data_IF_494038533450
#
_entry.id   IF_494038533450
#
_cell.length_a   1.000
_cell.length_b   1.000
_cell.length_c   1.000
_cell.angle_alpha   90.00
_cell.angle_beta   90.00
_cell.angle_gamma   90.00
#
_symmetry.space_group_name_H-M   'P 1'
#
loop_
_entity.id
_entity.type
_entity.pdbx_description
1 polymer ?
#
# COMPACT_ATOMS: atom_id res chain seq x y z
N UNK A 1 13.09 51.13 57.56
CA UNK A 1 12.73 50.16 57.38
C UNK A 1 11.28 50.49 56.73
N UNK A 2 11.28 50.99 55.51
CA UNK A 2 9.66 51.12 54.97
C UNK A 2 9.62 49.96 54.00
N UNK A 3 8.87 48.87 54.04
CA UNK A 3 8.81 47.96 53.07
C UNK A 3 7.58 48.83 52.25
N UNK A 4 7.37 48.89 50.71
CA UNK A 4 7.05 49.09 49.95
C UNK A 4 5.60 47.96 49.23
N UNK A 5 4.80 47.76 49.40
CA UNK A 5 4.03 46.96 48.56
C UNK A 5 3.84 47.36 47.07
N UNK A 6 4.11 46.71 46.12
CA UNK A 6 3.98 47.07 44.77
C UNK A 6 2.30 46.16 44.47
N UNK A 7 1.31 46.99 44.64
CA UNK A 7 -0.05 46.08 43.60
C UNK A 7 0.10 45.99 42.09
N UNK A 8 0.40 44.67 41.88
CA UNK A 8 0.22 44.48 40.23
C UNK A 8 -1.09 44.47 40.29
N UNK A 9 -1.64 45.05 39.33
CA UNK A 9 -3.06 44.83 38.87
C UNK A 9 -3.28 43.95 37.34
N UNK A 10 -3.55 42.89 37.29
CA UNK A 10 -3.50 41.71 36.30
C UNK A 10 -4.88 42.49 35.51
N UNK A 11 -5.05 42.94 34.28
CA UNK A 11 -5.92 42.71 33.48
C UNK A 11 -5.87 41.76 32.64
N UNK A 12 -7.23 41.43 32.92
CA UNK A 12 -7.20 40.27 32.73
C UNK A 12 -8.65 40.71 31.16
N UNK A 13 -7.55 40.21 29.58
CA UNK A 13 -8.23 40.53 28.82
C UNK A 13 -8.84 39.07 28.19
N UNK A 14 -10.58 39.13 28.09
CA UNK A 14 -11.18 37.70 27.75
C UNK A 14 -11.31 37.92 26.05
N UNK A 15 -10.31 37.29 25.43
CA UNK A 15 -10.35 36.94 24.37
C UNK A 15 -11.76 35.98 23.88
N UNK A 16 -12.60 36.66 24.06
CA UNK A 16 -14.09 35.51 22.87
C UNK A 16 -13.60 35.08 22.01
N UNK A 17 -12.92 34.16 21.67
CA UNK A 17 -12.81 33.80 20.38
C UNK A 17 -13.69 32.18 19.89
N UNK A 18 -15.22 32.74 19.84
CA UNK A 18 -15.69 31.61 18.59
C UNK A 18 -14.66 31.16 17.37
N UNK A 19 -14.22 30.30 17.80
CA UNK A 19 -13.31 29.54 16.34
C UNK A 19 -13.91 28.16 16.50
N UNK A 20 -15.35 28.13 15.59
CA UNK A 20 -15.54 26.73 15.52
C UNK A 20 -14.35 25.97 14.22
N UNK A 21 -14.06 25.02 14.91
CA UNK A 21 -13.05 23.86 14.13
C UNK A 21 -14.10 23.24 12.77
N UNK A 22 -14.06 24.19 12.08
CA UNK A 22 -14.63 23.58 11.07
C UNK A 22 -13.30 23.06 9.73
N UNK A 23 -13.32 21.73 9.20
CA UNK A 23 -12.64 21.53 8.70
C UNK A 23 -12.08 22.01 7.82
N UNK A 24 -11.06 22.17 7.54
CA UNK A 24 -10.57 23.10 5.80
C UNK A 24 -11.07 23.06 4.73
N UNK A 25 -11.94 21.60 4.85
CA UNK A 25 -12.61 22.16 3.47
C UNK A 25 -14.37 22.19 2.90
N UNK A 26 -14.89 22.70 4.22
CA UNK A 26 -16.30 23.72 4.36
C UNK A 26 -16.39 24.54 3.75
N UNK A 27 -15.30 25.17 3.53
CA UNK A 27 -14.99 25.84 2.08
C UNK A 27 -15.43 26.32 0.72
N UNK A 28 -14.62 24.55 0.44
CA UNK A 28 -14.89 24.10 -0.65
C UNK A 28 -16.13 23.60 -1.30
N UNK A 29 -16.96 23.55 0.01
CA UNK A 29 -18.57 23.15 -0.81
C UNK A 29 -19.36 24.50 -1.10
N UNK A 30 -20.11 24.63 -2.25
CA UNK A 30 -20.65 25.66 -2.23
C UNK A 30 -22.02 25.67 -1.86
N UNK A 31 -22.64 26.78 -2.14
CA UNK A 31 -24.13 27.16 -1.47
C UNK A 31 -25.17 26.66 -2.25
N UNK A 32 -24.99 25.82 -3.76
CA UNK A 32 -25.75 24.89 -3.96
C UNK A 32 -25.70 23.35 -3.60
N UNK A 33 -24.45 22.91 -2.87
CA UNK A 33 -23.82 22.07 -2.70
C UNK A 33 -22.96 21.10 -3.03
N UNK A 34 -22.62 22.11 -4.10
CA UNK A 34 -21.55 21.55 -5.28
C UNK A 34 -20.39 21.71 -4.42
N UNK A 35 -19.34 20.82 -4.99
CA UNK A 35 -17.92 20.82 -4.93
C UNK A 35 -16.62 21.53 -5.60
N UNK A 36 -16.39 22.63 -5.04
CA UNK A 36 -15.05 23.18 -5.51
C UNK A 36 -13.65 22.70 -5.49
N UNK A 37 -13.52 21.54 -6.23
CA UNK A 37 -12.15 21.09 -6.38
C UNK A 37 -10.86 21.89 -5.99
N UNK A 38 -11.02 22.78 -6.73
CA UNK A 38 -9.81 24.15 -6.42
C UNK A 38 -9.56 24.22 -5.31
N UNK A 39 -9.94 23.95 -4.27
CA UNK A 39 -10.14 24.37 -2.29
C UNK A 39 -9.72 23.31 -1.98
N UNK A 40 -9.56 21.80 -3.13
CA UNK A 40 -9.37 20.58 -1.83
C UNK A 40 -7.86 20.08 -2.21
N UNK A 41 -7.53 19.53 -1.22
CA UNK A 41 -5.84 19.01 -0.92
C UNK A 41 -6.11 17.57 -1.01
N UNK A 42 -5.47 16.86 -1.09
CA UNK A 42 -5.42 15.35 -1.48
C UNK A 42 -3.77 14.76 -0.83
N UNK A 43 -3.99 13.97 0.06
CA UNK A 43 -2.38 13.91 0.88
C UNK A 43 -2.66 12.30 0.48
N UNK A 44 -1.84 12.28 -0.26
CA UNK A 44 -1.60 10.42 -1.11
C UNK A 44 -0.15 10.26 -0.34
N UNK A 45 -0.61 8.61 0.27
CA UNK A 45 0.52 8.28 0.42
C UNK A 45 1.08 7.26 -0.80
N UNK A 46 2.63 7.23 -1.42
CA UNK A 46 2.79 6.53 -2.35
C UNK A 46 4.03 4.91 -2.04
N UNK A 47 4.60 4.86 -2.57
CA UNK A 47 6.08 3.68 -2.23
C UNK A 47 6.66 3.41 -3.43
N UNK A 48 7.83 3.17 -3.09
CA UNK A 48 8.53 3.22 -4.38
C UNK A 48 8.28 2.83 -5.73
N UNK A 49 8.64 3.55 -7.08
CA UNK A 49 7.99 3.34 -7.90
C UNK A 49 6.20 3.25 -8.22
N UNK A 50 5.71 3.91 -6.90
CA UNK A 50 4.17 3.59 -6.71
C UNK A 50 3.37 4.53 -8.02
N UNK A 51 2.38 4.67 -7.29
CA UNK A 51 1.33 5.50 -8.08
C UNK A 51 1.14 6.72 -8.74
N UNK A 52 2.24 7.51 -8.13
CA UNK A 52 2.26 9.03 -8.50
C UNK A 52 3.86 8.64 -9.55
N UNK A 53 4.50 8.19 -9.36
CA UNK A 53 5.56 7.48 -11.48
C UNK A 53 4.57 7.47 -12.16
N UNK A 54 3.49 6.09 -11.69
CA UNK A 54 2.41 6.06 -13.03
C UNK A 54 1.65 6.96 -13.55
N UNK A 55 0.86 7.67 -12.79
CA UNK A 55 0.46 8.81 -13.04
C UNK A 55 0.87 9.73 -13.74
N UNK A 56 1.78 9.78 -13.38
CA UNK A 56 2.82 10.91 -14.20
C UNK A 56 2.80 10.40 -15.46
N UNK A 57 3.46 8.60 -15.53
CA UNK A 57 3.73 8.58 -17.27
C UNK A 57 3.02 8.03 -17.99
N UNK A 58 1.49 8.15 -17.42
CA UNK A 58 0.19 7.97 -18.35
C UNK A 58 -0.61 9.27 -18.27
N UNK A 59 0.29 10.62 -18.18
CA UNK A 59 -0.59 11.92 -18.04
C UNK A 59 -1.71 12.02 -17.41
N UNK A 60 -2.08 11.19 -16.11
CA UNK A 60 -3.27 11.41 -15.59
C UNK A 60 -3.08 12.50 -14.62
N UNK A 61 -2.13 13.10 -14.65
CA UNK A 61 -2.37 14.11 -13.30
C UNK A 61 -2.16 15.59 -14.20
N UNK A 62 -2.85 15.33 -15.41
CA UNK A 62 -3.10 16.91 -16.43
C UNK A 62 -4.53 17.11 -16.12
N UNK A 63 -4.86 18.42 -16.13
CA UNK A 63 -6.48 18.75 -15.30
C UNK A 63 -6.44 18.41 -14.32
N UNK A 64 -6.01 17.78 -13.66
CA UNK A 64 -6.39 17.62 -12.13
C UNK A 64 -6.78 19.07 -11.28
N UNK A 65 -7.60 18.90 -10.71
CA UNK A 65 -8.96 20.44 -10.20
C UNK A 65 -8.42 20.39 -8.99
N UNK A 66 -7.98 19.70 -8.27
CA UNK A 66 -7.52 19.79 -6.67
C UNK A 66 -5.93 19.32 -6.78
N UNK A 67 -5.56 19.95 -5.40
CA UNK A 67 -4.25 20.10 -5.23
C UNK A 67 -3.96 18.64 -4.56
N UNK A 68 -2.38 17.48 -4.76
CA UNK A 68 -2.24 16.37 -4.57
C UNK A 68 -0.82 17.00 -3.86
N UNK A 69 -0.49 15.69 -2.17
CA UNK A 69 0.66 16.36 -2.20
C UNK A 69 1.02 15.00 -1.74
N UNK A 70 2.23 14.57 -1.87
CA UNK A 70 2.98 13.23 -1.75
C UNK A 70 3.36 12.76 -0.57
N UNK A 71 3.26 11.84 0.06
CA UNK A 71 4.58 11.06 1.45
C UNK A 71 5.13 9.62 0.69
N UNK A 72 5.94 9.16 0.59
CA UNK A 72 6.49 8.16 0.37
C UNK A 72 7.12 7.17 1.70
N UNK A 73 6.86 5.76 1.16
CA UNK A 73 6.70 4.88 2.45
C UNK A 73 7.38 4.04 1.72
N UNK A 74 7.70 2.99 2.97
CA UNK A 74 8.90 1.77 2.52
C UNK A 74 8.01 0.73 2.28
N UNK A 75 6.36 0.76 2.41
CA UNK A 75 6.26 -0.58 2.32
C UNK A 75 4.45 -0.18 2.98
N UNK A 76 3.73 -0.76 2.51
CA UNK A 76 1.70 -0.83 2.46
C UNK A 76 1.77 -0.83 4.61
N UNK A 77 2.35 -1.48 5.25
CA UNK A 77 1.76 -1.16 6.85
C UNK A 77 2.67 0.41 7.33
N UNK A 78 3.58 0.93 7.11
CA UNK A 78 3.28 1.94 7.95
C UNK A 78 3.04 3.04 6.94
N UNK A 79 2.65 2.60 5.49
CA UNK A 79 1.08 4.03 4.82
C UNK A 79 0.27 3.72 5.45
N UNK A 80 -0.92 2.89 5.99
CA UNK A 80 -1.96 2.34 6.64
C UNK A 80 -2.07 2.98 7.94
N UNK A 81 -0.44 2.92 8.83
CA UNK A 81 -0.74 3.38 10.01
C UNK A 81 -0.74 5.23 10.23
N UNK A 82 -0.63 5.57 9.13
CA UNK A 82 -0.37 6.82 8.19
C UNK A 82 -1.22 7.40 7.82
N UNK A 83 -2.42 6.39 7.04
CA UNK A 83 -3.76 6.75 6.95
C UNK A 83 -4.94 6.47 8.35
N UNK A 84 -4.49 5.97 9.45
CA UNK A 84 -5.24 5.62 10.28
C UNK A 84 -5.20 6.93 11.52
N UNK A 85 -4.01 7.50 11.36
CA UNK A 85 -3.40 8.84 12.42
C UNK A 85 -3.95 9.93 11.07
N UNK A 86 -4.39 9.88 10.26
CA UNK A 86 -5.19 10.47 9.03
C UNK A 86 -3.82 11.76 8.88
N UNK A 87 -2.36 11.42 8.83
CA UNK A 87 -1.70 12.41 8.16
C UNK A 87 -1.74 11.95 7.10
N UNK A 88 -2.14 10.83 5.80
CA UNK A 88 -2.62 11.34 4.88
C UNK A 88 -4.35 10.52 4.39
N UNK A 89 -4.34 11.02 3.23
CA UNK A 89 -6.08 10.75 2.81
C UNK A 89 -6.52 9.28 2.17
N UNK A 90 -5.11 9.30 1.55
CA UNK A 90 -5.44 7.74 1.06
C UNK A 90 -4.07 7.30 0.07
N UNK A 91 -3.89 5.78 0.43
CA UNK A 91 -2.87 5.29 -0.60
C UNK A 91 -3.18 4.10 -0.94
N UNK A 92 -1.91 3.31 -1.97
CA UNK A 92 -2.11 1.89 -2.35
C UNK A 92 -1.08 1.31 -2.16
N UNK A 93 -1.98 -0.10 -1.60
CA UNK A 93 -1.15 -1.15 -1.05
C UNK A 93 -1.57 -2.47 -1.19
N UNK A 94 -0.98 -3.44 -0.97
CA UNK A 94 -0.99 -4.73 -1.52
C UNK A 94 -1.89 -5.59 -0.63
N UNK A 95 -2.44 -6.85 -0.71
CA UNK A 95 -3.51 -7.21 -0.42
C UNK A 95 -3.40 -7.63 1.29
N UNK A 96 -2.29 -7.81 1.89
CA UNK A 96 -2.17 -8.00 3.31
C UNK A 96 -1.95 -7.03 3.98
N UNK A 97 -1.56 -5.74 3.91
CA UNK A 97 -1.64 -4.40 5.14
C UNK A 97 -3.34 -4.04 5.29
N UNK A 98 -4.13 -4.13 4.89
CA UNK A 98 -5.55 -3.46 4.85
C UNK A 98 -6.23 -4.76 6.06
N UNK A 99 -5.51 -6.30 6.07
CA UNK A 99 -5.86 -7.36 7.28
C UNK A 99 -5.71 -6.97 8.85
N UNK A 100 -4.21 -6.65 7.98
CA UNK A 100 -3.38 -6.16 9.80
C UNK A 100 -3.97 -5.28 10.35
N UNK A 101 -4.00 -4.02 9.40
CA UNK A 101 -4.77 -2.83 9.59
C UNK A 101 -6.20 -2.96 10.39
N UNK A 102 -6.89 -3.95 10.05
CA UNK A 102 -8.25 -4.18 10.08
C UNK A 102 -8.28 -4.99 11.69
N UNK A 103 -7.43 -6.00 11.81
CA UNK A 103 -7.45 -6.87 13.00
C UNK A 103 -6.36 -6.25 13.95
N UNK A 104 -5.52 -4.83 13.57
CA UNK A 104 -5.23 -3.95 15.18
C UNK A 104 -6.12 -2.44 15.03
N UNK A 105 -7.45 -2.92 14.89
CA UNK A 105 -8.75 -1.86 15.17
C UNK A 105 -8.28 -0.20 14.02
N UNK A 106 -7.67 -0.03 13.07
CA UNK A 106 -7.29 0.96 12.34
C UNK A 106 -8.82 1.40 11.63
N UNK A 107 -8.89 2.67 11.93
CA UNK A 107 -9.73 3.25 10.97
C UNK A 107 -9.48 3.68 9.63
N UNK A 108 -9.42 2.82 8.71
CA UNK A 108 -9.00 2.45 7.26
C UNK A 108 -10.28 1.94 6.56
N UNK A 109 -10.85 2.36 5.61
CA UNK A 109 -11.72 1.78 4.62
C UNK A 109 -10.79 1.58 3.22
N UNK A 110 -10.83 0.48 2.32
CA UNK A 110 -10.53 -0.21 1.32
C UNK A 110 -11.89 0.54 0.28
N UNK A 111 -11.53 1.37 -0.91
CA UNK A 111 -11.96 1.84 -1.90
C UNK A 111 -11.75 1.36 -3.33
N UNK A 112 -10.82 0.75 -3.19
CA UNK A 112 -10.31 0.59 -4.38
C UNK A 112 -9.90 -0.53 -5.23
N UNK A 113 -10.06 -1.48 -5.99
CA UNK A 113 -9.35 -2.82 -6.10
C UNK A 113 -8.28 -2.82 -7.31
N UNK A 114 -7.31 -3.49 -7.45
CA UNK A 114 -6.88 -3.99 -8.75
C UNK A 114 -6.56 -5.73 -8.71
N UNK A 115 -6.72 -6.20 -10.27
CA UNK A 115 -6.45 -7.78 -9.88
C UNK A 115 -4.69 -7.51 -10.80
N UNK A 116 -3.70 -8.06 -10.13
CA UNK A 116 -2.16 -8.28 -10.27
C UNK A 116 -1.94 -9.32 -10.68
N UNK A 117 -0.78 -9.62 -11.72
CA UNK A 117 0.37 -10.81 -11.77
C UNK A 117 1.03 -11.26 -10.45
N UNK A 118 1.01 -11.98 -10.50
CA UNK A 118 1.24 -12.59 -9.05
C UNK A 118 2.72 -12.77 -9.16
N UNK A 119 2.94 -13.40 -10.58
CA UNK A 119 4.31 -13.16 -10.72
C UNK A 119 5.37 -12.17 -9.89
N UNK A 120 5.01 -11.20 -9.87
CA UNK A 120 5.57 -9.95 -9.35
C UNK A 120 5.90 -9.90 -7.66
N UNK A 121 5.66 -11.05 -7.31
CA UNK A 121 6.13 -11.22 -5.71
C UNK A 121 6.75 -12.62 -5.86
N UNK A 122 8.20 -13.02 -5.06
CA UNK A 122 8.65 -13.93 -4.98
C UNK A 122 9.33 -14.45 -3.36
N UNK A 123 9.44 -15.65 -3.42
CA UNK A 123 10.68 -15.93 -2.31
C UNK A 123 11.81 -16.30 -3.37
N UNK A 124 12.89 -15.27 -2.82
CA UNK A 124 14.59 -15.42 -3.40
C UNK A 124 15.65 -16.36 -2.95
N UNK A 125 16.01 -16.85 -2.97
CA UNK A 125 17.42 -17.42 -2.45
C UNK A 125 18.77 -16.89 -3.27
N UNK A 126 19.54 -16.90 -2.43
CA UNK A 126 21.44 -16.73 -2.90
C UNK A 126 21.47 -17.72 -4.36
N UNK A 127 22.13 -17.15 -4.89
CA UNK A 127 22.29 -17.61 -6.60
C UNK A 127 23.04 -19.49 -6.23
N UNK A 128 24.27 -19.47 -5.58
CA UNK A 128 24.61 -20.66 -4.85
C UNK A 128 24.18 -21.16 -3.83
N UNK A 129 22.98 -20.86 -3.19
CA UNK A 129 21.76 -21.02 -2.20
C UNK A 129 21.82 -22.76 -2.56
N UNK A 130 22.00 -23.59 -1.76
CA UNK A 130 21.61 -25.09 -1.05
C UNK A 130 19.99 -25.36 -1.64
N UNK A 131 19.17 -24.48 -1.01
CA UNK A 131 18.04 -24.07 -1.17
C UNK A 131 17.51 -24.86 -2.37
N UNK A 132 16.93 -25.49 -2.74
CA UNK A 132 16.48 -26.19 -4.27
C UNK A 132 14.71 -26.17 -3.84
N UNK A 133 13.71 -26.76 -2.68
CA UNK A 133 12.54 -26.40 -3.03
C UNK A 133 12.04 -25.89 -2.25
N UNK A 134 10.97 -25.64 -1.70
CA UNK A 134 10.00 -25.00 -0.11
C UNK A 134 10.36 -25.59 0.54
N UNK A 135 10.44 -26.67 0.84
CA UNK A 135 10.59 -28.02 2.34
C UNK A 135 12.08 -27.39 2.97
N UNK A 136 13.12 -26.89 2.39
CA UNK A 136 14.70 -26.78 2.45
C UNK A 136 13.94 -25.60 3.33
N UNK A 137 13.19 -24.36 3.45
CA UNK A 137 12.87 -23.39 4.06
C UNK A 137 13.19 -23.51 5.92
N UNK A 138 12.56 -25.11 5.53
CA UNK A 138 12.88 -25.34 7.27
C UNK A 138 14.09 -25.25 7.98
N UNK A 139 14.15 -24.15 9.41
CA UNK A 139 15.43 -23.83 9.98
C UNK A 139 15.93 -22.47 9.66
N UNK A 140 15.31 -21.80 8.24
CA UNK A 140 16.27 -21.13 7.40
C UNK A 140 15.81 -19.18 7.93
N UNK A 141 16.78 -18.67 7.61
CA UNK A 141 16.51 -17.18 8.47
C UNK A 141 16.12 -16.75 7.03
N UNK A 142 14.46 -16.29 7.16
CA UNK A 142 13.76 -15.74 6.03
C UNK A 142 13.19 -14.15 6.08
N UNK A 143 14.13 -13.39 5.56
CA UNK A 143 13.57 -11.60 5.30
C UNK A 143 12.16 -11.34 4.62
N UNK A 144 11.70 -10.77 5.52
CA UNK A 144 10.06 -10.04 5.01
C UNK A 144 9.88 -8.65 5.60
N UNK A 145 8.94 -8.04 4.79
CA UNK A 145 8.65 -6.86 5.41
C UNK A 145 6.92 -7.47 6.53
N UNK A 146 6.86 -7.41 7.81
CA UNK A 146 5.42 -7.55 8.56
C UNK A 146 4.26 -7.29 8.32
N UNK A 147 3.12 -7.62 7.98
CA UNK A 147 2.08 -7.39 7.41
C UNK A 147 2.18 -6.89 6.05
N UNK A 148 3.11 -7.49 5.15
CA UNK A 148 3.08 -7.22 3.34
C UNK A 148 2.25 -8.14 3.02
N UNK A 149 2.62 -7.86 1.71
CA UNK A 149 1.57 -9.40 0.50
C UNK A 149 3.02 -10.23 1.05
N UNK A 150 4.11 -9.92 0.83
CA UNK A 150 5.78 -10.68 0.79
C UNK A 150 5.23 -11.75 2.33
N UNK A 151 4.65 -11.07 3.16
CA UNK A 151 4.09 -11.90 4.36
C UNK A 151 3.14 -13.12 3.98
N UNK A 152 1.93 -12.73 3.62
CA UNK A 152 1.10 -13.44 2.53
C UNK A 152 1.74 -14.93 1.61
N UNK A 153 2.58 -14.05 1.21
CA UNK A 153 3.46 -15.42 0.25
C UNK A 153 4.14 -16.08 0.80
N UNK A 154 4.53 -15.68 1.84
CA UNK A 154 5.35 -16.89 2.43
C UNK A 154 4.65 -17.65 3.42
N UNK A 155 3.72 -16.74 3.90
CA UNK A 155 2.33 -18.00 4.34
C UNK A 155 1.98 -18.94 3.90
N UNK A 156 1.77 -18.78 2.76
CA UNK A 156 0.99 -19.22 1.85
C UNK A 156 2.35 -20.36 1.06
N UNK A 157 3.79 -20.81 0.73
CA UNK A 157 4.78 -21.03 0.64
C UNK A 157 4.79 -22.32 2.00
N UNK A 158 4.93 -21.75 3.01
CA UNK A 158 5.23 -22.63 4.28
C UNK A 158 4.17 -23.50 4.47
N UNK A 159 2.98 -23.39 4.61
CA UNK A 159 1.23 -23.88 4.39
C UNK A 159 1.46 -24.81 3.33
N UNK A 160 1.81 -24.86 1.83
CA UNK A 160 1.86 -25.31 1.03
C UNK A 160 3.35 -27.13 1.52
N UNK A 161 4.08 -26.31 2.14
CA UNK A 161 5.34 -27.44 2.42
C UNK A 161 5.27 -27.68 3.70
N UNK A 162 4.07 -27.57 4.48
CA UNK A 162 3.34 -28.39 5.43
C UNK A 162 4.24 -27.60 6.76
N UNK A 163 5.11 -26.49 6.84
CA UNK A 163 5.83 -25.60 7.50
C UNK A 163 4.99 -24.82 8.20
N UNK A 164 5.15 -24.18 9.31
CA UNK A 164 4.65 -23.11 10.12
C UNK A 164 5.65 -21.69 10.07
N UNK A 165 5.40 -20.92 10.51
CA UNK A 165 6.12 -19.26 10.97
C UNK A 165 7.18 -20.04 12.08
N UNK A 166 7.20 -21.04 12.82
CA UNK A 166 7.18 -21.71 14.05
C UNK A 166 8.44 -22.31 13.63
N UNK A 167 8.81 -22.90 12.31
CA UNK A 167 9.66 -24.24 11.62
C UNK A 167 10.50 -23.34 10.62
N UNK A 168 10.50 -21.64 10.21
CA UNK A 168 11.55 -20.84 9.89
C UNK A 168 12.29 -19.89 11.30
N UNK A 169 13.06 -19.19 10.29
CA UNK A 169 13.54 -17.91 11.51
C UNK A 169 12.83 -16.32 10.63
N UNK A 170 12.09 -15.95 10.69
CA UNK A 170 11.87 -14.51 9.98
C UNK A 170 12.51 -13.67 10.67
N UNK A 171 12.83 -13.09 9.53
CA UNK A 171 13.75 -11.79 9.92
C UNK A 171 12.88 -10.59 9.03
N UNK A 172 12.09 -9.85 10.30
CA UNK A 172 11.08 -8.67 9.66
C UNK A 172 12.06 -7.05 9.57
N UNK A 173 12.67 -7.27 8.09
CA UNK A 173 13.26 -6.02 8.00
C UNK A 173 12.30 -5.48 6.62
N UNK A 174 12.26 -3.81 6.34
CA UNK A 174 11.86 -3.14 5.33
C UNK A 174 12.61 -3.66 4.23
N UNK A 175 12.35 -3.28 2.94
CA UNK A 175 12.71 -3.92 1.84
C UNK A 175 14.25 -3.82 0.89
N UNK A 176 14.68 -2.40 1.83
CA UNK A 176 16.23 -1.80 1.92
C UNK A 176 17.06 -2.42 2.55
N UNK A 177 16.46 -2.53 4.17
CA UNK A 177 17.49 -3.07 4.82
C UNK A 177 17.41 -5.03 4.09
N UNK A 178 16.67 -5.17 3.79
CA UNK A 178 16.41 -7.12 3.57
C UNK A 178 17.06 -7.02 2.41
N UNK A 179 17.21 -6.34 1.20
CA UNK A 179 18.63 -6.11 0.04
C UNK A 179 19.30 -5.99 0.82
N UNK A 180 20.11 -5.25 1.76
CA UNK A 180 21.13 -5.50 2.15
C UNK A 180 21.62 -6.39 2.93
N UNK A 181 20.65 -6.91 3.89
CA UNK A 181 20.39 -8.31 4.62
C UNK A 181 21.00 -9.28 3.68
N UNK A 182 19.83 -9.64 2.57
CA UNK A 182 19.87 -10.51 2.04
C UNK A 182 21.29 -10.69 1.10
N UNK A 183 22.01 -9.25 0.46
CA UNK A 183 23.23 -9.13 -0.05
C UNK A 183 24.51 -9.35 0.46
N UNK A 184 24.15 -9.11 1.77
CA UNK A 184 25.46 -9.55 2.85
C UNK A 184 25.39 -11.35 3.40
N UNK A 185 24.34 -12.01 2.82
CA UNK A 185 23.98 -13.09 3.07
C UNK A 185 24.08 -13.62 4.87
N UNK A 186 23.38 -12.63 5.20
CA UNK A 186 22.82 -12.55 6.53
C UNK A 186 21.50 -13.17 6.91
N UNK A 187 20.85 -13.21 5.81
CA UNK A 187 19.81 -14.03 5.86
C UNK A 187 19.36 -15.19 4.60
N UNK A 188 19.21 -16.28 4.70
CA UNK A 188 18.87 -17.29 4.03
C UNK A 188 18.04 -17.03 2.45
N UNK A 189 17.16 -16.45 2.57
CA UNK A 189 15.92 -16.32 1.72
C UNK A 189 14.85 -14.96 1.91
N UNK A 190 14.68 -14.54 1.17
CA UNK A 190 13.90 -13.07 1.15
C UNK A 190 12.74 -13.35 0.52
N UNK A 191 11.66 -13.25 0.93
CA UNK A 191 10.21 -12.75 0.78
C UNK A 191 9.57 -11.81 0.55
N UNK A 192 9.43 -11.37 -1.33
CA UNK A 192 9.83 -9.87 -1.73
C UNK A 192 8.79 -9.47 -2.58
N UNK A 193 8.41 -7.95 -3.44
CA UNK A 193 7.88 -7.74 -4.64
C UNK A 193 8.65 -7.01 -5.36
N UNK A 194 8.45 -6.90 -6.38
CA UNK A 194 9.02 -5.82 -7.85
C UNK A 194 8.78 -4.17 -6.85
N UNK A 195 9.78 -4.03 -7.61
CA UNK A 195 10.95 -3.82 -8.25
C UNK A 195 12.45 -4.69 -7.45
N UNK A 196 12.71 -4.65 -6.22
CA UNK A 196 12.93 -5.18 -5.25
C UNK A 196 13.34 -6.63 -5.89
N UNK A 197 12.63 -7.25 -5.82
CA UNK A 197 12.49 -8.68 -6.74
C UNK A 197 13.62 -8.65 -8.00
N UNK A 198 13.12 -7.83 -9.03
CA UNK A 198 14.36 -7.95 -10.12
C UNK A 198 15.48 -6.99 -9.84
N UNK A 199 15.52 -6.09 -9.04
CA UNK A 199 16.80 -5.44 -8.30
C UNK A 199 18.00 -6.78 -7.81
N UNK A 200 17.27 -7.23 -6.91
CA UNK A 200 17.89 -8.25 -6.24
C UNK A 200 18.78 -9.42 -7.27
N UNK A 201 17.76 -9.47 -8.26
CA UNK A 201 17.97 -11.04 -9.29
C UNK A 201 19.57 -10.01 -10.13
N UNK A 202 19.10 -8.66 -10.40
CA UNK A 202 20.45 -8.09 -11.69
C UNK A 202 21.72 -8.16 -10.73
N UNK A 203 21.57 -7.50 -9.40
CA UNK A 203 22.77 -7.07 -8.45
C UNK A 203 23.43 -8.23 -7.75
N UNK A 204 22.93 -9.58 -7.59
CA UNK A 204 23.35 -10.15 -6.90
C UNK A 204 23.22 -12.09 -7.97
N UNK A 205 22.62 -11.76 -8.36
CA UNK A 205 22.49 -13.45 -9.56
C UNK A 205 21.53 -14.19 -8.54
N UNK A 206 20.26 -13.60 -7.88
CA UNK A 206 19.24 -14.14 -6.74
C UNK A 206 18.49 -15.01 -8.01
N UNK A 207 18.09 -16.41 -7.19
CA UNK A 207 17.13 -17.03 -8.03
C UNK A 207 15.84 -17.00 -7.21
N UNK A 208 14.81 -17.37 -8.34
CA UNK A 208 13.55 -17.35 -7.79
C UNK A 208 13.59 -18.96 -7.27
N UNK A 209 12.67 -19.05 -5.78
CA UNK A 209 12.79 -20.12 -5.56
C UNK A 209 10.97 -21.23 -5.66
N UNK A 210 10.63 -19.82 -5.51
CA UNK A 210 9.00 -19.69 -5.93
C UNK A 210 8.71 -18.41 -6.48
N UNK A 211 7.39 -18.50 -7.09
CA UNK A 211 7.02 -16.94 -7.39
C UNK A 211 5.45 -17.33 -6.68
N UNK A 212 4.60 -16.12 -6.87
CA UNK A 212 3.53 -15.58 -5.85
C UNK A 212 2.15 -16.60 -6.89
N UNK A 213 2.42 -17.42 -7.80
CA UNK A 213 1.35 -18.74 -8.15
C UNK A 213 0.83 -19.41 -7.31
N UNK A 214 -0.44 -19.94 -7.14
CA UNK A 214 -1.10 -20.78 -6.56
C UNK A 214 -0.59 -20.34 -4.54
N UNK A 215 -0.35 -19.42 -4.58
CA UNK A 215 0.48 -19.27 -3.12
C UNK A 215 -0.03 -17.93 -2.43
N UNK A 216 -0.72 -16.98 -2.88
CA UNK A 216 -1.49 -15.48 -3.00
C UNK A 216 -2.71 -15.23 -3.00
N UNK A 217 -3.46 -14.26 -3.05
CA UNK A 217 -4.14 -13.95 -3.64
C UNK A 217 -3.51 -12.35 -4.59
N UNK A 218 -4.02 -12.32 -5.73
CA UNK A 218 -3.52 -11.42 -6.68
C UNK A 218 -3.99 -10.07 -6.76
N UNK A 219 -4.80 -9.64 -5.55
CA UNK A 219 -5.12 -8.39 -5.60
C UNK A 219 -4.38 -6.99 -4.52
N UNK A 220 -4.34 -5.89 -5.15
CA UNK A 220 -3.81 -4.98 -4.41
C UNK A 220 -5.01 -4.02 -4.09
N UNK A 221 -5.19 -2.75 -3.48
CA UNK A 221 -6.28 -2.23 -2.94
C UNK A 221 -5.68 -0.58 -2.53
N UNK A 222 -6.85 0.21 -2.82
CA UNK A 222 -6.71 1.20 -2.22
C UNK A 222 -7.51 1.54 -1.33
N UNK A 223 -6.94 2.47 -0.04
CA UNK A 223 -6.95 2.71 0.91
C UNK A 223 -7.15 3.83 1.05
N UNK A 224 -8.45 4.30 1.86
CA UNK A 224 -8.90 5.78 2.70
C UNK A 224 -8.55 6.26 4.31
N UNK A 225 -8.15 7.32 4.74
CA UNK A 225 -8.75 7.22 5.95
C UNK A 225 -10.01 7.68 6.31
N UNK A 226 -10.29 7.31 7.39
CA UNK A 226 -11.82 7.56 7.70
C UNK A 226 -12.02 9.04 8.09
N UNK A 227 -11.07 9.85 8.17
CA UNK A 227 -11.15 11.37 8.17
C UNK A 227 -11.63 11.69 6.84
N UNK A 228 -11.06 11.27 5.39
CA UNK A 228 -11.20 11.60 4.22
C UNK A 228 -12.47 11.41 3.83
N UNK A 229 -12.82 10.14 4.25
CA UNK A 229 -14.57 9.53 3.80
C UNK A 229 -15.74 9.96 4.90
N UNK A 230 -15.28 10.78 5.69
CA UNK A 230 -15.92 11.97 6.31
C UNK A 230 -16.35 13.19 5.61
N UNK A 231 -15.41 13.55 4.76
CA UNK A 231 -15.20 15.00 4.29
C UNK A 231 -15.89 15.29 2.96
N UNK A 232 -17.12 15.82 2.36
CA UNK A 232 -17.79 15.42 0.89
C UNK A 232 -16.83 16.04 0.09
N UNK A 233 -16.10 16.85 0.30
CA UNK A 233 -15.10 17.61 -0.33
C UNK A 233 -14.07 16.59 -1.18
N UNK A 234 -13.51 16.07 -0.26
CA UNK A 234 -12.27 15.34 -0.55
C UNK A 234 -13.04 13.59 -0.90
N UNK A 235 -14.14 13.10 -0.59
CA UNK A 235 -14.70 12.34 -1.14
C UNK A 235 -14.72 12.35 -2.44
N UNK A 236 -15.34 13.90 -2.98
CA UNK A 236 -15.36 14.36 -4.32
C UNK A 236 -14.48 13.91 -5.44
N UNK A 237 -12.75 14.51 -4.55
CA UNK A 237 -11.44 14.52 -5.26
C UNK A 237 -11.11 12.94 -5.63
N UNK A 238 -11.40 11.87 -4.15
CA UNK A 238 -11.03 10.91 -4.33
C UNK A 238 -12.31 9.74 -5.48
N UNK A 239 -13.27 10.19 -5.49
CA UNK A 239 -13.50 10.16 -6.70
C UNK A 239 -13.24 10.27 -8.52
N UNK A 240 -12.46 11.11 -8.16
CA UNK A 240 -12.02 11.59 -9.90
C UNK A 240 -10.47 11.04 -9.66
N UNK A 241 -9.87 11.34 -8.33
CA UNK A 241 -8.49 10.51 -8.05
C UNK A 241 -8.52 9.24 -8.89
N UNK A 242 -9.25 7.78 -8.08
CA UNK A 242 -9.63 6.54 -8.22
C UNK A 242 -9.54 6.23 -9.48
N UNK A 243 -10.52 7.40 -10.70
CA UNK A 243 -11.12 6.92 -11.57
C UNK A 243 -9.55 7.32 -12.62
N UNK A 244 -9.15 7.84 -12.18
CA UNK A 244 -7.64 8.32 -13.02
C UNK A 244 -6.39 7.21 -12.67
N UNK A 245 -6.45 6.79 -11.44
CA UNK A 245 -5.09 5.65 -10.75
C UNK A 245 -6.03 4.56 -11.87
N UNK A 246 -7.50 4.12 -11.82
CA UNK A 246 -7.84 3.03 -12.44
C UNK A 246 -7.21 3.07 -14.43
N UNK A 247 -7.31 4.65 -14.79
CA UNK A 247 -6.87 4.54 -16.16
C UNK A 247 -5.52 4.18 -16.56
N UNK A 248 -4.58 4.44 -15.42
CA UNK A 248 -2.96 4.76 -15.25
C UNK A 248 -2.89 3.26 -15.54
N UNK A 249 -3.50 2.34 -14.61
CA UNK A 249 -3.52 0.98 -14.57
C UNK A 249 -3.92 0.46 -15.92
N UNK A 250 -4.65 0.77 -16.99
CA UNK A 250 -4.96 0.28 -18.02
C UNK A 250 -3.83 0.75 -19.07
N UNK A 251 -3.64 1.69 -18.90
CA UNK A 251 -2.40 2.29 -19.72
C UNK A 251 -1.02 1.78 -19.27
N UNK A 252 -0.71 1.62 -18.67
CA UNK A 252 0.73 0.38 -17.79
C UNK A 252 0.59 -1.07 -18.59
N UNK A 253 -0.43 -0.98 -19.00
CA UNK A 253 -0.59 -2.52 -19.40
C UNK A 253 -0.69 -2.86 -21.18
N UNK A 254 -0.75 -1.64 -21.40
CA UNK A 254 -0.62 -1.66 -23.08
C UNK A 254 0.57 -0.69 -23.44
N UNK A 255 1.08 0.32 -22.60
CA UNK A 255 2.33 0.93 -22.86
C UNK A 255 3.83 0.59 -21.98
N UNK A 256 3.79 -1.24 -21.78
CA UNK A 256 4.95 -1.37 -21.17
C UNK A 256 6.38 -0.98 -21.40
N UNK A 257 6.77 -0.93 -22.77
CA UNK A 257 7.85 -0.84 -22.78
C UNK A 257 8.11 1.45 -22.02
N UNK A 258 7.09 1.71 -22.64
CA UNK A 258 7.54 3.10 -21.82
C UNK A 258 7.06 3.42 -20.51
N UNK A 259 6.04 2.55 -19.93
CA UNK A 259 6.18 2.01 -18.53
C UNK A 259 7.50 1.73 -17.66
N UNK A 260 8.16 0.68 -18.15
CA UNK A 260 9.67 0.03 -18.23
C UNK A 260 10.78 1.44 -18.03
N UNK A 261 10.81 2.18 -19.22
CA UNK A 261 11.48 3.20 -19.10
C UNK A 261 11.36 4.62 -18.44
N UNK A 262 10.37 4.67 -17.94
CA UNK A 262 9.82 5.50 -16.93
C UNK A 262 10.54 4.66 -15.80
N UNK A 263 10.48 3.52 -15.37
CA UNK A 263 10.71 2.62 -14.07
C UNK A 263 12.04 2.72 -13.82
N UNK A 264 12.52 2.45 -15.11
CA UNK A 264 14.32 2.61 -14.65
C UNK A 264 14.78 3.83 -14.66
N UNK A 265 14.36 4.78 -14.76
CA UNK A 265 14.86 6.26 -14.38
C UNK A 265 14.57 6.19 -12.96
N UNK A 266 12.92 6.15 -12.60
CA UNK A 266 12.69 6.65 -11.27
C UNK A 266 13.78 5.48 -10.16
N UNK A 267 13.72 4.03 -10.31
CA UNK A 267 14.62 3.15 -9.48
C UNK A 267 15.94 2.94 -9.64
N UNK A 268 16.73 3.91 -10.67
CA UNK A 268 17.70 4.09 -10.76
C UNK A 268 18.22 2.53 -11.56
N UNK A 269 17.75 1.49 -11.83
CA UNK A 269 18.25 0.40 -12.83
C UNK A 269 17.86 0.26 -14.04
N UNK A 270 18.79 -0.77 -14.77
CA UNK A 270 19.02 -0.75 -16.38
C UNK A 270 17.73 -1.26 -17.03
N UNK A 271 17.71 -0.51 -17.82
CA UNK A 271 16.01 -0.78 -18.62
C UNK A 271 15.40 -2.36 -18.89
N UNK A 272 16.38 -3.40 -19.25
CA UNK A 272 16.49 -4.91 -19.32
C UNK A 272 15.67 -5.33 -18.22
N UNK A 273 16.07 -4.39 -16.69
CA UNK A 273 15.81 -4.91 -15.56
C UNK A 273 14.55 -4.54 -15.41
N UNK A 274 14.28 -3.12 -15.54
CA UNK A 274 12.87 -2.79 -15.16
C UNK A 274 11.70 -3.43 -16.41
N UNK A 275 12.36 -3.50 -17.61
CA UNK A 275 10.89 -4.51 -18.27
C UNK A 275 10.60 -5.72 -17.79
N UNK A 276 11.74 -6.30 -17.18
CA UNK A 276 11.19 -7.90 -16.75
C UNK A 276 10.41 -7.57 -15.24
N UNK A 277 10.70 -6.50 -14.83
CA UNK A 277 9.51 -6.00 -13.76
C UNK A 277 8.41 -5.96 -13.55
N UNK A 278 8.25 -4.58 -14.74
CA UNK A 278 7.07 -4.27 -15.26
C UNK A 278 6.63 -5.82 -16.03
N UNK A 279 6.89 -6.59 -17.14
CA UNK A 279 6.21 -7.58 -17.38
C UNK A 279 5.31 -8.67 -16.55
N UNK A 280 5.59 -8.40 -15.33
CA UNK A 280 5.53 -9.36 -14.08
C UNK A 280 4.37 -8.52 -13.12
N UNK A 281 4.53 -6.93 -13.77
CA UNK A 281 3.54 -6.45 -12.71
C UNK A 281 2.37 -5.76 -13.28
N UNK A 282 1.70 -6.05 -14.27
CA UNK A 282 0.35 -5.80 -15.03
C UNK A 282 -0.56 -5.71 -14.05
N UNK A 283 -1.27 -5.27 -14.07
CA UNK A 283 -2.87 -4.89 -13.21
C UNK A 283 -3.49 -4.59 -13.90
N UNK A 284 -4.52 -5.03 -13.34
CA UNK A 284 -6.06 -4.51 -13.90
C UNK A 284 -7.46 -3.74 -13.02
N UNK A 285 -7.67 -2.84 -13.03
CA UNK A 285 -8.88 -2.45 -12.13
C UNK A 285 -10.03 -3.42 -11.95
N UNK A 286 -10.32 -3.82 -10.67
CA UNK A 286 -11.65 -4.57 -10.39
C UNK A 286 -12.28 -4.18 -9.67
N UNK A 287 -13.49 -4.09 -9.56
CA UNK A 287 -14.73 -3.93 -8.24
C UNK A 287 -14.41 -4.43 -7.31
N UNK A 288 -14.96 -3.99 -6.27
CA UNK A 288 -14.94 -4.78 -4.79
C UNK A 288 -16.55 -5.21 -4.89
N UNK A 289 -16.26 -6.93 -5.02
CA UNK A 289 -17.27 -7.79 -5.16
C UNK A 289 -17.45 -9.00 -4.12
N UNK A 290 -18.02 -9.67 -3.91
CA UNK A 290 -17.72 -10.68 -2.84
C UNK A 290 -17.30 -11.57 -3.78
N UNK A 291 -16.69 -11.81 -4.83
CA UNK A 291 -15.03 -12.53 -5.16
C UNK A 291 -13.72 -11.97 -4.65
N UNK A 292 -13.97 -10.05 -4.62
CA UNK A 292 -12.69 -9.62 -3.95
C UNK A 292 -12.64 -9.63 -2.60
N UNK A 293 -14.08 -9.72 -1.91
CA UNK A 293 -13.37 -9.94 -0.34
C UNK A 293 -13.75 -11.28 0.24
N UNK A 294 -14.39 -12.18 -0.65
CA UNK A 294 -14.04 -13.53 -0.32
C UNK A 294 -12.59 -13.90 -0.52
N UNK A 295 -11.96 -13.38 -1.51
CA UNK A 295 -10.54 -14.26 -1.48
C UNK A 295 -9.57 -13.38 -0.13
N UNK A 296 -9.32 -12.32 0.15
CA UNK A 296 -9.70 -11.51 1.09
C UNK A 296 -9.66 -11.84 2.48
N UNK A 297 -11.14 -12.28 2.93
CA UNK A 297 -11.72 -13.22 3.85
C UNK A 297 -10.37 -14.28 4.31
N UNK A 298 -10.35 -14.92 2.78
CA UNK A 298 -9.81 -16.33 3.12
C UNK A 298 -8.68 -15.80 3.47
N UNK A 299 -7.71 -14.98 3.26
CA UNK A 299 -6.58 -15.00 3.30
C UNK A 299 -5.85 -13.93 5.40
N UNK A 300 -7.17 -13.36 5.28
CA UNK A 300 -7.48 -13.62 6.83
C UNK A 300 -7.72 -14.09 7.81
N UNK A 301 -8.39 -15.42 7.43
CA UNK A 301 -8.87 -16.76 8.21
C UNK A 301 -6.94 -17.35 8.34
N UNK A 302 -6.52 -17.52 6.72
CA UNK A 302 -5.28 -18.44 6.81
C UNK A 302 -4.07 -17.44 7.84
N UNK A 303 -4.01 -16.23 8.31
CA UNK A 303 -3.43 -15.60 8.94
C UNK A 303 -3.94 -15.68 11.09
N UNK A 304 -4.99 -15.74 10.70
CA UNK A 304 -5.51 -16.07 11.89
C UNK A 304 -5.62 -17.65 12.48
N UNK A 305 -5.40 -18.41 11.70
CA UNK A 305 -5.30 -19.29 11.91
C UNK A 305 -3.92 -20.15 12.30
N UNK A 306 -2.73 -19.47 11.59
CA UNK A 306 -1.25 -19.25 11.67
C UNK A 306 -0.65 -18.58 12.75
N UNK A 307 -1.49 -17.90 14.28
CA UNK A 307 -1.72 -17.01 15.04
C UNK A 307 -0.65 -16.02 15.17
N UNK A 308 -0.73 -15.27 13.31
CA UNK A 308 -0.26 -14.24 13.26
C UNK A 308 -1.06 -12.98 13.50
N UNK A 309 -2.42 -13.18 13.48
CA UNK A 309 -3.30 -11.93 13.76
C UNK A 309 -4.02 -12.02 15.05
N UNK A 310 -4.06 -11.18 15.87
CA UNK A 310 -4.50 -10.94 17.32
C UNK A 310 -6.04 -11.35 17.42
N UNK A 311 -6.41 -11.55 16.74
CA UNK A 311 -8.12 -11.86 16.46
C UNK A 311 -8.62 -12.16 14.99
N UNK A 312 -9.89 -12.38 14.72
CA UNK A 312 -10.25 -12.58 13.40
C UNK A 312 -10.79 -11.25 12.79
N UNK A 313 -11.02 -11.26 11.64
CA UNK A 313 -11.01 -10.30 10.55
C UNK A 313 -11.84 -10.44 9.84
N UNK A 314 -13.51 -9.90 9.89
CA UNK A 314 -14.50 -9.63 8.65
C UNK A 314 -14.12 -8.46 8.11
N UNK A 315 -13.27 -8.93 6.64
CA UNK A 315 -12.85 -8.05 5.96
C UNK A 315 -13.78 -7.02 4.71
N UNK A 316 -14.94 -7.73 4.73
CA UNK A 316 -16.10 -6.60 4.49
C UNK A 316 -16.89 -5.62 5.45
N UNK A 317 -16.29 -6.03 6.36
CA UNK A 317 -16.44 -4.30 7.17
C UNK A 317 -15.70 -3.40 7.13
N UNK A 318 -14.49 -3.42 5.96
CA UNK A 318 -13.54 -3.08 6.55
C UNK A 318 -13.32 -2.02 4.40
N UNK A 319 -14.42 -2.73 3.71
CA UNK A 319 -14.99 -2.26 2.43
C UNK A 319 -15.74 -1.06 2.05
N UNK A 320 -15.39 -0.39 1.12
CA UNK A 320 -16.62 0.64 0.54
C UNK A 320 -17.05 0.47 -0.61
N UNK A 321 -17.85 -0.12 -1.26
CA UNK A 321 -18.26 -0.61 -2.63
C UNK A 321 -18.88 0.66 -3.73
N UNK A 322 -19.20 2.02 -2.58
CA UNK A 322 -19.65 2.88 -3.62
C UNK A 322 -18.69 3.93 -4.41
N UNK A 323 -17.53 3.29 -4.72
CA UNK A 323 -16.62 3.93 -5.74
C UNK A 323 -16.49 2.90 -7.21
N UNK A 324 -16.93 1.84 -6.92
CA UNK A 324 -17.11 0.93 -7.81
C UNK A 324 -17.44 1.29 -9.52
N UNK A 325 -18.37 2.28 -9.08
CA UNK A 325 -19.06 2.84 -10.80
C UNK A 325 -17.60 3.97 -11.02
N UNK A 326 -16.58 4.40 -10.50
CA UNK A 326 -15.36 4.40 -11.36
C UNK A 326 -14.34 3.38 -12.32
N UNK A 327 -14.61 2.28 -12.16
CA UNK A 327 -14.06 0.82 -12.23
C UNK A 327 -14.02 0.92 -14.17
N UNK A 328 -13.43 1.31 -15.30
CA UNK A 328 -13.63 1.21 -16.17
C UNK A 328 -14.31 -0.84 -16.57
N UNK A 329 -15.16 -0.59 -17.46
CA UNK A 329 -16.14 -1.36 -18.36
C UNK A 329 -16.89 -1.61 -17.55
N UNK A 330 -17.51 -1.18 -16.13
CA UNK A 330 -18.49 -1.66 -14.94
C UNK A 330 -20.01 -0.61 -15.58
N UNK A 331 -20.83 -1.49 -16.74
CA UNK A 331 -22.02 -1.16 -16.45
C UNK A 331 -22.78 -1.92 -15.33
N UNK A 332 -23.48 -0.17 -14.95
CA UNK A 332 -24.17 -0.80 -14.05
C UNK A 332 -25.13 -1.89 -14.45
#
# INVERSE_FOLDING_TARGET
MKRLLAVLSVAVVAVAGCGGSGSGTDAAIRKDGSVDLGKVTLHVGDQKAGVQVMLEAAHELSGVKYKITWSQFTSGPPLLEAANAGAIDVGGVGNTPPIFAAAAGSKITVIGAGSQDVRAQAVLVPKNSPIRTIQDLKGKRIALAKGSSAHALLLGVLKKAGLGFTDVRPQYLQPADALSAFSGGKVDAWSIWDPYQAQAQAQTGARTLVSGDGFTSNYNFTVASAQALKDKAKVAALRDYLARVDRAYVWTATHRTEWAQTWAREIGLPLPVAQVAVDRRVTRPVRLDATVTGAEQSLADAFTDAKLLPGRVKFADFVDPRFNDVVPGGSS
#
